data_IF_626407206197
#
_entry.id   IF_626407206197
#
_cell.length_a   1.000
_cell.length_b   1.000
_cell.length_c   1.000
_cell.angle_alpha   90.00
_cell.angle_beta   90.00
_cell.angle_gamma   90.00
#
_symmetry.space_group_name_H-M   'P 1'
#
loop_
_entity.id
_entity.type
_entity.pdbx_description
1 polymer ?
#
# COMPACT_ATOMS: atom_id res chain seq x y z
N UNK A 1 -78.29 -36.46 -5.10
CA UNK A 1 -78.68 -34.67 -5.35
C UNK A 1 -78.03 -33.96 -5.10
N UNK A 2 -77.81 -32.77 -5.91
CA UNK A 2 -77.32 -31.43 -6.19
C UNK A 2 -75.63 -31.59 -6.27
N UNK A 3 -75.06 -31.33 -7.16
CA UNK A 3 -74.53 -29.88 -8.06
C UNK A 3 -73.34 -29.60 -7.22
N UNK A 4 -72.34 -29.83 -7.40
CA UNK A 4 -71.07 -29.09 -8.66
C UNK A 4 -70.28 -27.78 -7.79
N UNK A 5 -68.92 -27.59 -7.96
CA UNK A 5 -68.22 -27.51 -9.32
C UNK A 5 -67.15 -27.63 -9.42
N UNK A 6 -66.11 -27.98 -10.27
CA UNK A 6 -64.86 -28.04 -10.54
C UNK A 6 -65.25 -27.47 -12.22
N UNK A 7 -63.74 -27.12 -12.24
CA UNK A 7 -63.66 -26.64 -13.80
C UNK A 7 -62.08 -26.84 -14.21
N UNK A 8 -61.63 -26.63 -15.31
CA UNK A 8 -60.65 -27.73 -15.86
C UNK A 8 -58.97 -26.88 -15.83
N UNK A 9 -58.17 -28.05 -16.58
CA UNK A 9 -57.87 -29.04 -17.57
C UNK A 9 -56.38 -29.39 -17.42
N UNK A 10 -56.82 -30.92 -18.22
CA UNK A 10 -55.42 -31.69 -18.38
C UNK A 10 -53.95 -31.41 -18.92
N UNK A 11 -53.01 -31.95 -18.43
CA UNK A 11 -51.98 -32.76 -19.07
C UNK A 11 -51.67 -33.02 -20.02
N UNK A 12 -49.76 -32.85 -20.95
CA UNK A 12 -49.43 -34.22 -20.13
C UNK A 12 -47.96 -34.01 -20.75
N UNK A 13 -46.94 -34.54 -20.27
CA UNK A 13 -45.27 -34.90 -21.10
C UNK A 13 -44.64 -34.43 -22.00
N UNK A 14 -43.60 -34.44 -21.40
CA UNK A 14 -42.30 -34.34 -21.88
C UNK A 14 -42.33 -34.73 -23.06
N UNK A 15 -41.63 -33.25 -24.02
CA UNK A 15 -39.82 -33.96 -24.83
C UNK A 15 -39.56 -32.63 -25.92
N UNK A 16 -38.73 -31.48 -25.12
CA UNK A 16 -38.38 -30.25 -25.82
C UNK A 16 -36.42 -30.18 -25.66
N UNK A 17 -35.86 -31.52 -26.49
CA UNK A 17 -34.35 -30.67 -26.70
C UNK A 17 -34.61 -29.94 -28.15
N UNK A 18 -33.44 -29.21 -28.47
CA UNK A 18 -33.08 -28.72 -29.78
C UNK A 18 -33.77 -27.73 -30.31
N UNK A 19 -34.64 -26.63 -29.91
CA UNK A 19 -34.48 -25.17 -30.75
C UNK A 19 -33.91 -24.01 -29.88
N UNK A 20 -32.49 -24.08 -29.64
CA UNK A 20 -32.13 -22.56 -29.46
C UNK A 20 -30.63 -22.59 -30.05
N UNK A 21 -30.61 -23.72 -30.86
CA UNK A 21 -29.07 -24.03 -32.21
C UNK A 21 -29.48 -23.27 -33.42
N UNK A 22 -30.04 -22.29 -33.55
CA UNK A 22 -30.41 -21.67 -35.26
C UNK A 22 -30.36 -20.07 -34.65
N UNK A 23 -30.28 -19.68 -33.68
CA UNK A 23 -30.13 -17.91 -33.54
C UNK A 23 -28.80 -17.94 -33.35
N UNK A 24 -27.37 -18.85 -33.09
CA UNK A 24 -26.24 -18.33 -33.17
C UNK A 24 -25.48 -18.13 -34.42
N UNK A 25 -25.92 -18.38 -35.62
CA UNK A 25 -25.01 -18.31 -37.07
C UNK A 25 -25.14 -17.04 -38.02
N UNK A 26 -26.67 -15.94 -37.66
CA UNK A 26 -26.58 -15.05 -38.00
C UNK A 26 -26.31 -13.66 -37.66
N UNK A 27 -25.49 -13.86 -36.42
CA UNK A 27 -24.35 -12.77 -35.95
C UNK A 27 -22.99 -12.15 -36.44
N UNK A 28 -22.69 -13.55 -36.91
CA UNK A 28 -21.28 -13.47 -37.89
C UNK A 28 -20.91 -12.86 -38.95
N UNK A 29 -21.75 -12.09 -39.76
CA UNK A 29 -21.54 -11.82 -40.84
C UNK A 29 -21.88 -10.04 -40.81
N UNK A 30 -22.00 -9.54 -39.43
CA UNK A 30 -22.57 -8.82 -39.38
C UNK A 30 -21.80 -7.44 -38.61
N UNK A 31 -21.36 -7.80 -37.46
CA UNK A 31 -20.38 -7.20 -36.42
C UNK A 31 -19.02 -7.27 -37.00
N UNK A 32 -18.23 -6.91 -38.25
CA UNK A 32 -16.91 -6.34 -38.73
C UNK A 32 -16.94 -4.96 -39.33
N UNK A 33 -17.89 -3.98 -39.08
CA UNK A 33 -18.45 -2.24 -39.26
C UNK A 33 -18.64 -1.40 -38.34
N UNK A 34 -18.45 -2.28 -37.06
CA UNK A 34 -19.14 -1.58 -35.90
C UNK A 34 -18.00 -1.31 -34.35
N UNK A 35 -16.74 -2.21 -34.90
CA UNK A 35 -15.26 -2.35 -33.99
C UNK A 35 -14.72 -0.65 -33.84
N UNK A 36 -15.77 -0.12 -34.05
CA UNK A 36 -14.76 1.11 -33.50
C UNK A 36 -14.79 0.91 -31.59
N UNK A 37 -13.34 -0.03 -31.36
CA UNK A 37 -13.38 0.46 -29.89
C UNK A 37 -13.37 2.01 -29.53
N UNK A 38 -14.70 2.39 -28.39
CA UNK A 38 -14.38 3.00 -27.70
C UNK A 38 -13.52 3.31 -27.68
N UNK A 39 -12.71 4.45 -28.27
CA UNK A 39 -11.66 5.25 -28.08
C UNK A 39 -12.16 5.93 -26.59
N UNK A 40 -11.82 5.40 -25.55
CA UNK A 40 -11.95 6.81 -24.04
C UNK A 40 -11.33 8.13 -24.35
N UNK A 41 -12.00 9.09 -24.60
CA UNK A 41 -11.37 10.16 -24.66
C UNK A 41 -10.10 9.72 -23.58
N UNK A 42 -8.67 9.38 -24.74
CA UNK A 42 -7.52 9.85 -24.40
C UNK A 42 -7.67 11.26 -24.39
N UNK A 43 -7.58 11.95 -23.05
CA UNK A 43 -7.08 13.08 -22.26
C UNK A 43 -5.78 13.63 -23.45
N UNK A 44 -5.82 14.32 -24.21
CA UNK A 44 -4.74 14.25 -25.35
C UNK A 44 -3.72 14.94 -23.96
N UNK A 45 -2.39 14.55 -23.42
CA UNK A 45 -1.61 14.49 -23.56
C UNK A 45 -1.33 15.90 -22.81
N UNK A 46 -1.50 16.70 -21.67
CA UNK A 46 -1.36 18.17 -21.82
C UNK A 46 0.37 17.90 -21.86
N UNK A 47 0.94 18.73 -23.25
CA UNK A 47 1.94 19.07 -23.39
C UNK A 47 2.38 20.47 -23.30
N UNK A 48 2.14 20.23 -21.49
CA UNK A 48 2.66 21.61 -21.23
C UNK A 48 4.06 21.77 -21.47
N UNK A 49 3.96 23.01 -22.38
CA UNK A 49 5.22 23.01 -23.08
C UNK A 49 5.35 24.74 -22.40
N UNK A 50 6.64 24.56 -21.30
CA UNK A 50 7.39 25.90 -20.36
C UNK A 50 7.78 26.76 -21.19
N UNK A 51 6.71 27.88 -22.34
CA UNK A 51 7.65 28.67 -22.64
C UNK A 51 7.48 30.25 -21.96
N UNK A 52 8.75 29.96 -21.63
CA UNK A 52 9.15 31.19 -20.29
C UNK A 52 10.63 31.87 -21.18
N UNK A 53 10.57 32.55 -21.14
CA UNK A 53 12.43 33.24 -21.52
C UNK A 53 13.06 33.60 -20.01
N UNK A 54 13.49 32.52 -19.14
CA UNK A 54 13.73 32.25 -17.80
C UNK A 54 15.09 32.21 -18.38
N UNK A 55 15.98 32.75 -17.12
CA UNK A 55 17.93 32.99 -17.38
C UNK A 55 18.19 32.38 -15.60
N UNK A 56 19.39 31.68 -15.43
CA UNK A 56 19.97 31.33 -14.05
C UNK A 56 18.77 30.14 -13.48
N UNK A 57 18.66 29.93 -11.93
CA UNK A 57 18.09 28.95 -11.64
C UNK A 57 16.31 29.02 -12.24
N UNK A 58 15.81 29.83 -12.05
CA UNK A 58 14.43 29.75 -12.84
C UNK A 58 14.37 28.63 -14.39
N UNK A 59 15.44 29.27 -15.37
CA UNK A 59 15.48 27.95 -16.57
C UNK A 59 15.98 26.28 -16.33
N UNK A 60 16.31 26.81 -15.22
CA UNK A 60 16.96 25.41 -14.49
C UNK A 60 15.74 24.50 -14.06
N UNK A 61 14.96 25.25 -13.40
CA UNK A 61 13.48 24.74 -12.68
C UNK A 61 13.10 24.21 -13.77
N UNK A 62 12.45 25.08 -14.82
CA UNK A 62 12.05 24.84 -16.04
C UNK A 62 12.22 23.60 -16.83
N UNK A 63 13.50 23.50 -17.19
CA UNK A 63 14.50 22.01 -17.93
C UNK A 63 13.85 20.80 -16.88
N UNK A 64 13.96 21.19 -15.81
CA UNK A 64 13.90 19.85 -14.56
C UNK A 64 12.48 19.69 -14.57
N UNK A 65 11.46 20.22 -14.95
CA UNK A 65 9.62 19.89 -15.02
C UNK A 65 9.58 19.51 -16.40
N UNK A 66 10.13 20.16 -17.64
CA UNK A 66 10.20 19.49 -19.14
C UNK A 66 10.84 17.78 -19.05
N UNK A 67 11.92 17.91 -18.44
CA UNK A 67 12.44 16.31 -18.39
C UNK A 67 11.69 15.44 -17.26
N UNK A 68 11.18 16.01 -16.22
CA UNK A 68 10.22 15.16 -15.84
C UNK A 68 8.67 14.96 -16.18
N UNK A 69 7.85 15.48 -16.81
CA UNK A 69 7.04 15.38 -18.08
C UNK A 69 7.21 14.63 -19.28
N UNK A 70 8.06 14.81 -19.68
CA UNK A 70 8.84 13.86 -20.40
C UNK A 70 8.33 12.72 -20.93
N UNK A 71 7.22 12.10 -21.61
CA UNK A 71 6.62 10.81 -21.91
C UNK A 71 7.60 9.69 -22.32
N UNK A 72 8.84 10.44 -23.02
CA UNK A 72 9.84 9.27 -23.79
C UNK A 72 10.89 9.08 -22.74
N UNK A 73 10.27 9.89 -21.50
CA UNK A 73 11.86 9.37 -20.18
C UNK A 73 11.16 8.36 -19.35
N UNK A 74 11.25 6.59 -19.93
CA UNK A 74 11.31 5.99 -19.19
C UNK A 74 11.97 5.13 -17.77
N UNK A 75 13.13 6.39 -17.90
CA UNK A 75 14.13 5.63 -16.50
C UNK A 75 13.69 4.90 -15.71
N UNK A 76 12.98 6.11 -14.72
CA UNK A 76 12.30 5.65 -13.30
C UNK A 76 11.44 4.32 -13.73
N UNK A 77 10.65 4.15 -14.74
CA UNK A 77 9.94 3.35 -14.70
C UNK A 77 10.46 1.84 -15.42
N UNK A 78 11.44 1.88 -16.51
CA UNK A 78 12.22 0.52 -17.02
C UNK A 78 13.19 0.12 -15.75
N UNK A 79 13.92 1.10 -14.64
CA UNK A 79 14.19 0.25 -13.35
C UNK A 79 13.07 -0.06 -12.22
N UNK A 80 11.98 0.67 -12.22
CA UNK A 80 11.12 0.15 -11.49
C UNK A 80 11.02 -1.39 -11.61
N UNK A 81 10.18 -1.13 -12.95
CA UNK A 81 9.65 -2.67 -13.55
C UNK A 81 10.84 -3.67 -13.44
N UNK A 82 12.05 -3.38 -13.80
CA UNK A 82 13.55 -4.64 -13.64
C UNK A 82 13.52 -5.08 -12.25
N UNK A 83 13.69 -3.98 -11.21
CA UNK A 83 13.72 -4.38 -9.77
C UNK A 83 12.42 -5.16 -9.45
N UNK A 84 11.27 -4.82 -9.73
CA UNK A 84 10.14 -5.75 -9.26
C UNK A 84 9.58 -7.19 -9.83
N UNK A 85 10.02 -7.09 -11.48
CA UNK A 85 10.22 -8.27 -12.34
C UNK A 85 11.42 -9.73 -11.80
N UNK A 86 12.36 -8.26 -11.59
CA UNK A 86 13.60 -9.91 -11.46
C UNK A 86 13.84 -9.98 -10.15
N UNK A 87 12.98 -9.35 -8.99
CA UNK A 87 13.37 -9.75 -7.39
C UNK A 87 12.38 -10.02 -7.04
N UNK A 88 11.46 -9.69 -7.27
CA UNK A 88 9.61 -9.88 -6.73
C UNK A 88 9.84 -8.69 -5.60
N UNK A 89 9.12 -9.79 -4.24
CA UNK A 89 8.98 -8.88 -3.23
C UNK A 89 10.61 -8.44 -2.16
N UNK A 90 11.08 -7.54 -1.77
CA UNK A 90 12.00 -7.36 -0.68
C UNK A 90 12.06 -7.30 0.34
N UNK A 91 11.63 -8.14 1.06
CA UNK A 91 11.26 -8.34 2.28
C UNK A 91 12.38 -7.72 3.20
N UNK A 92 12.59 -6.81 4.46
CA UNK A 92 13.72 -6.67 4.87
C UNK A 92 14.42 -7.78 5.67
N UNK A 93 15.86 -7.57 5.00
CA UNK A 93 16.94 -8.46 5.49
C UNK A 93 17.16 -9.88 4.65
N UNK A 94 16.00 -9.82 3.96
CA UNK A 94 16.00 -11.10 2.81
C UNK A 94 16.82 -11.11 1.65
N UNK A 95 17.04 -12.58 0.67
CA UNK A 95 18.22 -12.50 -0.25
C UNK A 95 17.60 -12.01 -1.30
N UNK A 96 16.49 -11.55 -1.31
CA UNK A 96 15.76 -10.66 -2.77
C UNK A 96 16.57 -9.14 -2.52
N UNK A 97 15.80 -8.62 -1.14
CA UNK A 97 16.74 -7.31 -0.68
C UNK A 97 18.20 -7.07 -1.28
N UNK A 98 18.76 -8.06 -0.67
CA UNK A 98 20.25 -7.78 -0.71
C UNK A 98 20.55 -7.81 -2.23
N UNK A 99 20.21 -8.60 -2.88
CA UNK A 99 20.57 -8.36 -4.28
C UNK A 99 19.82 -7.57 -5.22
N UNK A 100 18.85 -6.70 -4.81
CA UNK A 100 18.35 -5.56 -5.28
C UNK A 100 18.85 -4.65 -4.76
N UNK A 101 19.34 -4.52 -3.63
CA UNK A 101 20.16 -3.26 -3.17
C UNK A 101 22.16 -3.67 -3.90
N UNK A 102 22.44 -4.78 -3.84
CA UNK A 102 23.87 -4.71 -4.67
C UNK A 102 23.31 -4.14 -6.22
N UNK A 103 22.25 -4.65 -7.02
CA UNK A 103 21.71 -3.94 -8.50
C UNK A 103 21.36 -2.99 -8.46
N UNK A 104 21.46 -2.17 -7.51
CA UNK A 104 20.73 -0.36 -7.33
C UNK A 104 22.44 0.05 -7.27
N UNK A 105 23.44 -0.07 -6.45
CA UNK A 105 24.59 0.29 -6.27
C UNK A 105 25.22 0.13 -7.56
N UNK A 106 24.91 -1.20 -8.37
CA UNK A 106 25.77 -1.71 -9.97
C UNK A 106 24.96 -0.45 -10.78
N UNK A 107 23.92 -0.04 -10.62
CA UNK A 107 23.18 0.39 -12.05
C UNK A 107 23.57 1.96 -11.66
N UNK A 108 23.61 2.17 -10.44
CA UNK A 108 24.06 3.87 -10.28
C UNK A 108 25.58 4.13 -10.47
N UNK A 109 26.66 3.12 -9.97
CA UNK A 109 28.01 2.89 -11.00
C UNK A 109 28.34 3.19 -11.83
N UNK A 110 27.36 2.29 -13.11
CA UNK A 110 27.32 1.94 -14.71
C UNK A 110 26.98 3.24 -15.62
N UNK A 111 25.71 3.66 -15.17
CA UNK A 111 24.70 4.51 -15.51
C UNK A 111 24.56 5.76 -14.68
N UNK A 112 25.07 6.47 -14.10
CA UNK A 112 25.02 7.75 -12.89
C UNK A 112 26.28 8.05 -12.18
N UNK A 113 27.25 8.23 -13.06
CA UNK A 113 28.61 8.49 -12.56
C UNK A 113 28.82 9.44 -12.46
N UNK A 114 28.10 10.74 -12.15
CA UNK A 114 27.86 11.78 -11.22
C UNK A 114 27.60 11.58 -9.68
N UNK A 115 27.39 10.24 -9.22
CA UNK A 115 27.14 10.14 -8.15
C UNK A 115 28.09 9.38 -7.54
N UNK A 116 28.34 9.86 -5.81
CA UNK A 116 29.07 9.16 -5.04
C UNK A 116 27.88 8.06 -4.82
N UNK A 117 28.51 6.89 -4.70
CA UNK A 117 27.66 5.67 -4.13
C UNK A 117 28.15 4.71 -3.00
N UNK A 118 27.60 4.32 -2.16
CA UNK A 118 27.79 3.13 -0.73
C UNK A 118 26.64 2.47 -0.11
N UNK A 119 26.79 1.83 0.64
CA UNK A 119 26.18 1.17 1.52
C UNK A 119 25.84 1.51 2.88
N UNK A 120 25.29 1.43 3.89
CA UNK A 120 25.36 1.12 5.13
C UNK A 120 25.05 0.43 5.89
N UNK A 121 25.25 -1.17 6.43
CA UNK A 121 25.03 -1.88 6.91
C UNK A 121 24.11 -1.63 8.70
N UNK A 122 22.83 -2.13 8.26
CA UNK A 122 21.71 -1.98 9.31
C UNK A 122 21.63 -3.34 9.89
N UNK A 123 21.50 -3.42 11.30
CA UNK A 123 20.65 -4.89 11.80
C UNK A 123 19.28 -4.40 11.80
N UNK A 124 18.53 -5.73 11.30
CA UNK A 124 17.13 -5.37 11.31
C UNK A 124 16.62 -6.78 12.20
N UNK A 125 15.33 -6.92 12.17
CA UNK A 125 14.33 -8.17 12.51
C UNK A 125 14.85 -8.63 11.59
N UNK A 126 14.29 -10.22 11.44
CA UNK A 126 14.39 -10.99 10.21
C UNK A 126 12.73 -11.98 10.38
N UNK A 127 11.74 -11.57 10.17
CA UNK A 127 10.52 -12.21 10.02
C UNK A 127 10.35 -13.25 8.54
N UNK A 128 9.60 -14.14 9.36
CA UNK A 128 9.40 -14.86 7.83
C UNK A 128 7.91 -15.38 8.07
N UNK A 129 7.36 -15.58 7.00
CA UNK A 129 5.79 -16.26 7.19
C UNK A 129 5.94 -17.41 6.67
N UNK A 130 5.68 -18.25 7.39
CA UNK A 130 5.60 -19.72 6.41
C UNK A 130 4.13 -20.08 6.01
N UNK A 131 4.03 -21.60 6.89
CA UNK A 131 1.89 -22.09 6.44
C UNK A 131 1.44 -21.28 7.43
N UNK A 132 0.41 -21.21 6.63
CA UNK A 132 -0.83 -20.26 7.18
C UNK A 132 -2.16 -20.96 6.92
N UNK A 133 -2.85 -20.99 7.69
CA UNK A 133 -4.31 -21.75 7.33
C UNK A 133 -5.44 -21.51 8.44
N UNK A 134 -6.50 -20.93 8.06
CA UNK A 134 -7.89 -20.44 8.50
C UNK A 134 -8.74 -21.61 8.42
N UNK A 135 -9.65 -22.14 9.21
CA UNK A 135 -10.87 -22.73 8.90
C UNK A 135 -12.05 -22.64 9.57
N UNK A 136 -13.25 -22.22 9.25
CA UNK A 136 -14.41 -21.97 9.56
C UNK A 136 -15.22 -23.19 9.81
N UNK A 137 -15.59 -23.64 11.18
CA UNK A 137 -16.29 -24.40 11.47
C UNK A 137 -17.57 -23.90 10.73
N UNK A 138 -18.62 -24.48 10.10
CA UNK A 138 -19.88 -24.06 9.59
C UNK A 138 -20.53 -25.86 9.59
N UNK A 139 -21.23 -26.33 10.74
CA UNK A 139 -21.96 -27.72 10.61
C UNK A 139 -22.98 -27.74 9.56
N UNK A 140 -23.72 -26.50 8.81
CA UNK A 140 -24.56 -26.41 8.00
C UNK A 140 -23.69 -26.57 7.15
N UNK A 141 -22.83 -26.50 5.87
CA UNK A 141 -22.14 -27.43 4.99
C UNK A 141 -21.79 -28.30 4.82
N UNK A 142 -22.03 -29.37 3.68
CA UNK A 142 -22.02 -30.61 3.30
C UNK A 142 -20.08 -31.06 4.40
N UNK A 143 -18.84 -30.18 4.05
CA UNK A 143 -18.00 -30.62 4.49
C UNK A 143 -17.86 -30.24 6.30
N UNK A 144 -19.04 -29.48 6.80
CA UNK A 144 -18.89 -29.07 8.05
C UNK A 144 -18.24 -27.89 8.74
N UNK A 145 -17.12 -27.65 7.15
CA UNK A 145 -16.36 -26.30 7.46
C UNK A 145 -16.11 -25.31 5.74
N UNK A 146 -15.07 -24.40 6.22
CA UNK A 146 -15.04 -23.78 4.98
C UNK A 146 -13.40 -23.33 5.43
N UNK A 147 -12.65 -23.51 4.41
CA UNK A 147 -11.53 -22.42 4.05
C UNK A 147 -11.21 -21.37 4.12
N UNK A 148 -10.72 -20.31 5.14
CA UNK A 148 -10.88 -19.12 4.89
C UNK A 148 -9.60 -18.35 4.43
N UNK A 149 -9.02 -18.04 3.49
CA UNK A 149 -7.64 -16.99 2.77
C UNK A 149 -7.15 -15.91 4.06
N UNK A 150 -6.07 -16.46 4.58
CA UNK A 150 -5.49 -15.67 5.79
C UNK A 150 -4.79 -15.47 5.60
N UNK A 151 -3.74 -14.24 5.76
CA UNK A 151 -2.36 -13.69 6.10
C UNK A 151 -2.12 -13.47 7.20
N UNK A 152 -1.07 -14.11 7.97
CA UNK A 152 -0.50 -13.85 9.23
C UNK A 152 0.06 -11.83 9.42
N UNK A 153 -0.06 -12.00 10.22
CA UNK A 153 0.35 -10.11 10.31
C UNK A 153 2.18 -10.00 10.26
N UNK A 154 3.03 -8.98 9.72
CA UNK A 154 4.11 -8.97 9.80
C UNK A 154 4.61 -9.09 11.75
N UNK A 155 5.84 -9.67 12.15
CA UNK A 155 5.63 -10.16 13.98
C UNK A 155 5.17 -10.82 14.01
N UNK A 156 3.95 -11.11 13.93
CA UNK A 156 2.92 -12.27 14.51
C UNK A 156 3.86 -13.22 14.78
N UNK A 157 3.74 -13.59 15.88
CA UNK A 157 4.06 -15.28 16.61
C UNK A 157 3.56 -16.51 15.70
N UNK A 158 4.25 -17.93 15.94
CA UNK A 158 3.32 -19.02 15.65
C UNK A 158 2.43 -19.08 16.47
N UNK A 159 1.17 -20.33 15.69
CA UNK A 159 0.51 -21.17 16.62
C UNK A 159 0.81 -21.96 16.79
N UNK A 160 0.72 -23.03 18.10
CA UNK A 160 1.16 -24.59 18.44
C UNK A 160 1.62 -25.23 16.67
N UNK A 161 1.57 -26.21 16.80
CA UNK A 161 1.83 -27.39 15.95
C UNK A 161 0.26 -27.67 15.12
N UNK A 162 -0.33 -27.93 16.15
CA UNK A 162 -2.03 -28.48 15.62
C UNK A 162 -2.75 -27.17 15.67
N UNK A 163 -2.60 -25.77 15.52
CA UNK A 163 -3.04 -24.46 15.70
C UNK A 163 -4.06 -24.31 16.84
N UNK A 164 -4.50 -23.08 16.95
CA UNK A 164 -5.60 -22.71 18.18
C UNK A 164 -7.26 -23.24 17.16
N UNK A 165 -7.77 -23.74 18.04
CA UNK A 165 -9.42 -23.89 17.74
C UNK A 165 -10.07 -23.40 18.72
N UNK A 166 -10.55 -22.22 18.00
CA UNK A 166 -11.32 -21.42 19.63
C UNK A 166 -12.81 -21.19 18.79
N UNK A 167 -13.88 -20.56 19.66
CA UNK A 167 -14.96 -19.43 18.99
C UNK A 167 -14.20 -18.07 19.11
N UNK A 168 -14.84 -17.33 17.88
CA UNK A 168 -14.44 -15.95 17.44
C UNK A 168 -15.29 -14.92 18.31
N UNK A 169 -15.17 -13.70 18.63
CA UNK A 169 -15.75 -12.74 19.42
C UNK A 169 -15.30 -11.74 18.62
N UNK A 170 -16.62 -11.18 17.22
CA UNK A 170 -16.50 -9.79 16.88
C UNK A 170 -16.56 -8.56 17.84
N UNK A 171 -15.85 -7.98 17.63
CA UNK A 171 -15.62 -6.31 17.93
C UNK A 171 -14.80 -5.36 17.09
N UNK A 172 -15.56 -4.22 17.12
CA UNK A 172 -15.46 -2.82 16.30
C UNK A 172 -14.41 -1.50 17.02
N UNK A 173 -14.05 -2.02 18.40
CA UNK A 173 -13.03 -0.96 18.79
C UNK A 173 -12.78 -1.94 20.27
N UNK A 174 -11.47 -0.90 20.50
CA UNK A 174 -11.18 -1.22 21.75
C UNK A 174 -11.46 -1.27 22.66
N UNK A 175 -12.48 -0.21 23.03
CA UNK A 175 -13.64 0.06 23.94
C UNK A 175 -14.76 -1.00 24.18
N UNK A 176 -14.76 -1.63 23.00
CA UNK A 176 -15.75 -2.34 23.29
C UNK A 176 -15.10 -3.47 23.34
N UNK A 177 -14.07 -3.98 23.50
CA UNK A 177 -12.98 -5.03 24.03
C UNK A 177 -12.91 -4.94 25.29
N UNK A 178 -12.79 -3.81 25.68
CA UNK A 178 -12.70 -3.60 27.18
C UNK A 178 -14.00 -3.80 27.74
N UNK A 179 -14.80 -3.10 27.48
CA UNK A 179 -16.73 -3.31 28.16
C UNK A 179 -16.56 -5.22 28.55
N UNK A 180 -16.25 -5.79 27.03
CA UNK A 180 -16.68 -6.76 27.44
C UNK A 180 -16.07 -8.08 28.28
N UNK A 181 -14.58 -7.61 28.48
CA UNK A 181 -13.63 -7.71 29.67
C UNK A 181 -13.11 -9.47 29.40
N UNK A 182 -12.36 -9.49 30.21
CA UNK A 182 -12.05 -10.89 30.50
C UNK A 182 -12.81 -12.17 30.52
N UNK A 183 -13.82 -11.90 31.03
CA UNK A 183 -14.39 -13.03 31.47
C UNK A 183 -15.21 -13.51 30.12
N UNK A 184 -15.45 -12.49 28.78
CA UNK A 184 -16.08 -12.47 27.56
C UNK A 184 -14.41 -13.47 26.76
N UNK A 185 -13.51 -12.68 27.04
CA UNK A 185 -12.58 -12.53 25.98
C UNK A 185 -11.79 -14.00 26.30
N UNK A 186 -11.55 -14.43 27.30
CA UNK A 186 -10.45 -15.43 27.94
C UNK A 186 -10.70 -16.50 27.17
N UNK A 187 -9.59 -17.56 26.34
CA UNK A 187 -9.83 -18.44 25.86
C UNK A 187 -10.66 -18.56 24.05
N UNK A 188 -11.09 -17.13 23.92
CA UNK A 188 -11.64 -16.93 22.40
C UNK A 188 -10.26 -16.40 21.65
N UNK A 189 -10.71 -16.20 20.14
CA UNK A 189 -10.27 -15.44 19.58
C UNK A 189 -10.83 -13.94 18.98
N UNK A 190 -10.20 -12.89 19.32
CA UNK A 190 -10.83 -11.94 18.94
C UNK A 190 -10.72 -11.10 17.22
N UNK A 191 -11.93 -10.98 16.63
CA UNK A 191 -12.01 -10.40 15.68
C UNK A 191 -12.23 -9.23 15.20
N UNK A 192 -11.58 -8.32 14.97
CA UNK A 192 -11.65 -6.57 14.85
C UNK A 192 -12.23 -6.71 13.53
N UNK A 193 -13.94 -6.61 13.66
CA UNK A 193 -14.19 -5.94 12.51
C UNK A 193 -14.75 -4.77 12.20
N UNK A 194 -14.22 -3.85 12.37
CA UNK A 194 -15.10 -2.50 12.69
C UNK A 194 -15.37 -1.87 11.15
N UNK A 195 -16.33 -0.67 11.14
CA UNK A 195 -16.48 0.07 9.76
C UNK A 195 -15.28 0.88 9.70
N UNK A 196 -14.76 0.95 8.11
CA UNK A 196 -13.98 1.47 7.74
C UNK A 196 -14.02 2.91 7.62
N UNK A 197 -13.60 3.93 8.06
CA UNK A 197 -13.88 5.41 7.31
C UNK A 197 -12.55 5.63 7.17
N UNK A 198 -11.30 5.61 7.81
CA UNK A 198 -9.79 6.01 6.99
C UNK A 198 -8.80 5.19 7.59
N UNK A 199 -7.74 4.81 6.58
CA UNK A 199 -6.45 4.14 6.94
C UNK A 199 -5.90 4.89 8.55
N UNK A 200 -5.84 5.67 8.99
CA UNK A 200 -5.42 6.23 10.00
C UNK A 200 -6.09 5.93 11.07
N UNK A 201 -7.28 5.78 11.01
CA UNK A 201 -7.87 5.58 12.33
C UNK A 201 -8.18 3.88 12.74
N UNK A 202 -8.11 3.16 11.26
CA UNK A 202 -7.84 1.96 11.52
C UNK A 202 -6.62 0.55 11.59
N UNK A 203 -5.27 1.59 10.87
CA UNK A 203 -4.30 0.84 11.14
C UNK A 203 -4.00 0.45 12.70
N UNK A 204 -4.79 1.17 13.79
CA UNK A 204 -4.15 0.59 14.92
C UNK A 204 -4.72 -0.26 15.28
N UNK A 205 -5.94 -1.30 15.02
CA UNK A 205 -5.93 -2.77 14.87
C UNK A 205 -4.99 -3.81 14.68
N UNK A 206 -4.31 -3.54 13.47
CA UNK A 206 -3.83 -3.95 12.88
C UNK A 206 -2.72 -4.21 13.52
N UNK A 207 -1.65 -2.48 13.99
CA UNK A 207 -0.64 -2.78 14.88
C UNK A 207 -0.41 -3.32 16.55
N UNK A 208 -1.82 -3.05 17.27
CA UNK A 208 -1.46 -3.35 18.47
C UNK A 208 -3.25 -4.16 18.78
N UNK A 209 -3.85 -4.49 17.60
CA UNK A 209 -4.80 -5.40 18.41
C UNK A 209 -4.38 -6.63 19.08
N UNK A 210 -3.26 -7.30 19.05
CA UNK A 210 -3.03 -8.42 19.31
C UNK A 210 -2.41 -8.32 20.80
N UNK A 211 -1.62 -7.14 21.28
CA UNK A 211 -1.34 -6.66 22.26
C UNK A 211 -2.92 -6.49 23.14
N UNK A 212 -3.97 -5.53 22.69
CA UNK A 212 -4.88 -5.31 23.20
C UNK A 212 -5.63 -6.57 23.83
N UNK A 213 -5.96 -7.53 22.85
CA UNK A 213 -6.95 -8.40 22.92
C UNK A 213 -6.18 -9.17 23.92
N UNK A 214 -4.88 -9.68 23.86
CA UNK A 214 -3.69 -10.41 24.52
C UNK A 214 -4.03 -9.71 26.01
N UNK A 215 -3.71 -8.77 26.72
CA UNK A 215 -5.05 -8.36 27.93
C UNK A 215 -6.03 -8.63 28.55
N UNK A 216 -6.66 -9.12 27.89
CA UNK A 216 -8.22 -10.42 28.34
C UNK A 216 -8.13 -11.49 28.26
N UNK A 217 -7.20 -11.93 27.33
CA UNK A 217 -6.54 -13.76 27.73
C UNK A 217 -7.23 -14.32 26.37
N UNK A 218 -7.46 -13.54 25.02
CA UNK A 218 -7.85 -13.85 23.85
C UNK A 218 -6.12 -14.62 23.38
N UNK A 219 -6.68 -16.01 22.58
CA UNK A 219 -5.87 -16.54 22.22
C UNK A 219 -5.39 -16.21 20.90
N UNK A 220 -5.58 -15.73 20.17
CA UNK A 220 -5.14 -14.96 18.96
C UNK A 220 -6.51 -13.80 18.33
N UNK A 221 -5.63 -12.58 17.34
CA UNK A 221 -6.28 -11.39 17.00
C UNK A 221 -6.72 -11.97 15.37
N UNK A 222 -7.46 -11.59 14.81
CA UNK A 222 -7.89 -10.96 13.31
C UNK A 222 -8.32 -10.12 12.61
N UNK A 223 -7.90 -9.19 12.06
CA UNK A 223 -8.17 -8.24 11.26
C UNK A 223 -8.94 -8.34 10.29
N UNK A 224 -9.96 -7.32 9.72
CA UNK A 224 -10.77 -7.39 8.60
C UNK A 224 -10.24 -6.69 7.26
N UNK A 225 -9.12 -6.82 7.23
CA UNK A 225 -8.72 -6.82 6.08
C UNK A 225 -7.71 -7.71 5.45
N UNK A 226 -7.81 -8.09 4.03
CA UNK A 226 -6.54 -9.21 3.66
C UNK A 226 -5.32 -8.76 3.61
N UNK A 227 -4.92 -7.74 4.20
CA UNK A 227 -3.07 -6.89 3.58
C UNK A 227 -2.19 -7.23 4.94
N UNK A 228 -1.30 -7.31 4.28
CA UNK A 228 0.16 -7.15 5.40
C UNK A 228 0.42 -6.34 6.39
N UNK A 229 1.49 -6.41 6.45
CA UNK A 229 1.61 -4.89 7.56
C UNK A 229 2.04 -5.84 9.42
N UNK A 230 2.69 -4.42 9.79
CA UNK A 230 3.19 -5.14 10.75
C UNK A 230 2.04 -5.00 12.12
N UNK A 231 2.04 -6.17 13.65
CA UNK A 231 2.03 -6.10 14.09
C UNK A 231 2.79 -6.17 15.20
N UNK A 232 2.18 -5.27 16.34
CA UNK A 232 3.28 -4.78 17.64
C UNK A 232 3.22 -6.51 18.30
N UNK A 233 4.78 -6.87 18.77
CA UNK A 233 5.05 -8.08 19.12
C UNK A 233 3.87 -8.35 20.21
N UNK A 234 3.70 -9.27 20.48
CA UNK A 234 3.06 -9.80 21.66
C UNK A 234 2.94 -11.49 21.62
N UNK A 235 2.30 -12.12 22.91
CA UNK A 235 2.48 -13.79 23.09
C UNK A 235 1.24 -14.72 22.11
N UNK A 236 0.56 -13.71 21.68
CA UNK A 236 -0.96 -14.07 20.84
C UNK A 236 -0.42 -14.32 19.01
N UNK A 237 -0.99 -15.12 18.16
CA UNK A 237 -0.98 -14.86 16.94
C UNK A 237 -1.71 -13.58 16.92
N UNK A 238 -1.29 -13.25 15.40
CA UNK A 238 -2.23 -12.13 14.72
C UNK A 238 -1.94 -12.17 13.22
N UNK A 239 -3.55 -12.33 12.57
CA UNK A 239 -3.84 -12.53 10.90
C UNK A 239 -4.54 -11.19 10.72
N UNK A 240 -4.68 -11.71 9.05
CA UNK A 240 -5.92 -10.85 8.76
C UNK A 240 -6.50 -11.65 7.49
N UNK A 241 -7.54 -11.29 7.19
CA UNK A 241 -8.80 -12.10 6.68
C UNK A 241 -9.54 -10.70 5.98
N UNK A 242 -10.79 -11.31 4.91
CA UNK A 242 -11.00 -10.52 4.17
C UNK A 242 -11.94 -9.72 4.52
N UNK A 243 -12.68 -8.69 4.31
CA UNK A 243 -13.80 -8.22 4.60
C UNK A 243 -15.18 -8.74 4.66
N UNK A 244 -15.20 -9.32 3.19
CA UNK A 244 -16.58 -10.82 3.09
C UNK A 244 -15.75 -11.80 4.11
N UNK A 245 -15.16 -12.46 4.28
CA UNK A 245 -14.96 -13.53 5.24
C UNK A 245 -15.13 -13.21 6.93
N UNK A 246 -14.63 -11.71 7.05
CA UNK A 246 -14.65 -11.19 8.32
C UNK A 246 -16.50 -11.05 8.70
N UNK A 247 -17.29 -10.77 7.97
CA UNK A 247 -18.80 -10.66 7.75
C UNK A 247 -19.43 -12.11 7.89
N UNK A 248 -18.77 -13.04 7.21
CA UNK A 248 -19.62 -14.41 6.93
C UNK A 248 -18.91 -15.17 8.45
N UNK A 249 -17.73 -15.18 9.35
CA UNK A 249 -17.84 -15.36 10.68
C UNK A 249 -18.83 -14.17 11.63
N UNK A 250 -19.26 -13.31 11.10
CA UNK A 250 -19.86 -12.85 11.96
C UNK A 250 -21.37 -13.10 11.92
N UNK A 251 -21.73 -13.18 11.17
CA UNK A 251 -23.18 -13.43 10.46
C UNK A 251 -23.87 -14.55 11.96
N UNK A 252 -23.25 -15.62 11.93
CA UNK A 252 -23.95 -16.09 13.03
C UNK A 252 -23.81 -15.88 14.52
N UNK A 253 -22.64 -14.93 14.55
CA UNK A 253 -23.09 -14.28 16.12
C UNK A 253 -24.71 -13.40 16.05
N UNK A 254 -24.74 -12.26 15.17
CA UNK A 254 -25.84 -11.59 15.01
C UNK A 254 -27.13 -12.43 14.94
N UNK A 255 -27.28 -13.71 14.18
CA UNK A 255 -28.31 -14.70 14.43
C UNK A 255 -28.32 -15.32 15.64
N UNK A 256 -27.66 -15.43 16.14
CA UNK A 256 -27.72 -16.29 17.48
C UNK A 256 -28.00 -15.48 18.35
N UNK A 257 -27.36 -13.78 18.86
CA UNK A 257 -27.84 -12.68 19.42
C UNK A 257 -29.44 -12.09 19.01
N UNK A 258 -29.82 -12.24 17.85
CA UNK A 258 -31.53 -12.02 17.29
C UNK A 258 -32.56 -13.69 17.74
N UNK A 259 -31.74 -14.48 18.43
CA UNK A 259 -32.70 -15.30 18.77
C UNK A 259 -33.14 -16.64 17.78
N UNK A 260 -32.47 -16.29 16.45
CA UNK A 260 -32.84 -17.13 15.04
C UNK A 260 -31.85 -18.35 15.08
N UNK A 261 -32.91 -19.52 15.19
CA UNK A 261 -32.76 -21.04 15.48
C UNK A 261 -31.39 -21.44 14.48
N UNK A 262 -30.54 -22.05 14.93
CA UNK A 262 -29.41 -22.95 13.84
C UNK A 262 -27.96 -21.94 13.90
N UNK A 263 -27.93 -21.26 14.90
CA UNK A 263 -26.69 -20.61 14.67
C UNK A 263 -25.75 -20.43 15.91
N UNK A 264 -24.61 -20.79 15.53
CA UNK A 264 -23.85 -21.15 16.90
C UNK A 264 -22.62 -20.09 16.94
N UNK A 265 -21.98 -19.57 17.86
CA UNK A 265 -20.91 -18.62 17.89
C UNK A 265 -19.93 -19.53 17.08
N UNK A 266 -19.72 -18.55 16.16
CA UNK A 266 -18.48 -19.24 15.15
C UNK A 266 -17.15 -19.46 15.60
N UNK A 267 -16.31 -21.30 15.40
CA UNK A 267 -15.45 -21.74 15.75
C UNK A 267 -14.43 -21.80 14.73
N UNK A 268 -13.56 -21.51 14.71
CA UNK A 268 -11.80 -21.14 13.84
C UNK A 268 -11.31 -22.08 14.37
N UNK A 269 -10.55 -22.58 13.39
CA UNK A 269 -8.82 -23.30 13.36
C UNK A 269 -8.12 -22.46 12.98
N UNK A 270 -7.70 -21.77 13.53
CA UNK A 270 -5.86 -20.69 13.45
C UNK A 270 -4.53 -21.61 13.39
N UNK A 271 -3.88 -21.41 11.98
CA UNK A 271 -2.66 -22.58 11.97
C UNK A 271 -1.58 -21.66 11.45
N UNK A 272 -0.89 -20.94 11.92
CA UNK A 272 0.53 -19.97 11.40
C UNK A 272 1.60 -20.17 11.79
N UNK A 273 2.88 -20.62 11.05
CA UNK A 273 4.07 -21.35 11.16
C UNK A 273 5.02 -20.25 10.77
N UNK A 274 5.22 -18.89 11.73
CA UNK A 274 6.44 -18.12 11.43
C UNK A 274 7.48 -18.17 11.74
N UNK A 275 8.57 -17.48 11.70
CA UNK A 275 9.94 -17.24 12.13
C UNK A 275 9.75 -15.93 12.67
N UNK A 276 11.01 -15.63 13.47
CA UNK A 276 10.79 -13.93 13.81
C UNK A 276 12.38 -14.22 14.77
N UNK A 277 13.36 -13.60 14.23
CA UNK A 277 14.52 -13.45 15.14
C UNK A 277 15.03 -12.00 15.00
N UNK A 278 15.35 -11.53 16.23
CA UNK A 278 15.35 -10.02 17.09
C UNK A 278 16.94 -9.93 16.44
N UNK A 279 17.11 -8.98 15.88
CA UNK A 279 18.36 -8.06 15.23
C UNK A 279 19.62 -9.42 15.00
N UNK A 280 18.62 -9.83 13.87
CA UNK A 280 19.36 -11.55 13.43
C UNK A 280 20.21 -11.51 12.14
N UNK A 281 19.66 -10.32 10.99
CA UNK A 281 20.53 -10.52 10.05
C UNK A 281 21.09 -8.38 10.01
N UNK A 282 22.06 -8.57 9.16
CA UNK A 282 22.07 -7.28 8.48
C UNK A 282 21.80 -7.11 7.03
N UNK A 283 20.96 -5.74 7.07
CA UNK A 283 20.35 -5.29 5.44
C UNK A 283 21.24 -4.19 5.49
N UNK A 284 21.32 -3.48 4.33
CA UNK A 284 21.67 -2.78 4.22
C UNK A 284 21.29 -1.28 3.40
N UNK A 285 21.49 0.01 4.38
CA UNK A 285 20.97 0.86 3.21
C UNK A 285 21.73 1.52 2.40
N UNK A 286 20.94 2.28 1.26
CA UNK A 286 21.99 2.41 -0.06
C UNK A 286 22.04 4.24 0.03
N UNK A 287 23.30 4.50 0.33
CA UNK A 287 22.96 6.03 -0.10
C UNK A 287 24.17 6.65 -1.21
N UNK A 288 23.51 7.43 -2.49
CA UNK A 288 24.39 7.89 -3.29
C UNK A 288 23.97 9.85 -3.34
N UNK A 289 25.17 10.50 -3.32
CA UNK A 289 25.24 11.48 -3.12
C UNK A 289 25.83 12.56 -4.53
N UNK A 290 24.77 13.79 -5.04
CA UNK A 290 25.33 14.52 -5.84
C UNK A 290 25.77 15.54 -5.19
N UNK A 291 27.41 15.42 -4.88
CA UNK A 291 27.85 16.71 -4.33
C UNK A 291 27.82 18.14 -4.32
N UNK A 292 27.72 18.82 -3.85
CA UNK A 292 27.28 20.26 -3.79
C UNK A 292 28.26 21.39 -4.16
N UNK A 293 28.11 22.41 -4.89
CA UNK A 293 29.67 23.30 -5.24
C UNK A 293 29.99 24.43 -3.98
N UNK A 294 28.58 25.06 -3.33
CA UNK A 294 28.87 26.19 -2.75
C UNK A 294 29.32 25.53 -1.46
N UNK A 295 28.06 25.12 -0.88
CA UNK A 295 27.69 24.71 0.35
C UNK A 295 27.74 22.52 0.25
N UNK A 296 28.48 22.13 0.55
CA UNK A 296 28.81 20.69 0.03
C UNK A 296 28.81 19.88 1.36
N UNK A 297 28.81 20.13 2.49
CA UNK A 297 28.13 19.78 3.43
C UNK A 297 26.96 19.84 4.25
N UNK A 298 26.17 20.52 3.36
CA UNK A 298 24.71 20.95 3.46
C UNK A 298 23.69 19.98 2.97
N UNK A 299 22.97 19.17 3.17
CA UNK A 299 21.81 17.98 2.47
C UNK A 299 20.89 18.61 2.26
N UNK A 300 20.26 18.48 1.01
CA UNK A 300 18.49 18.21 0.47
C UNK A 300 18.21 16.67 0.08
N UNK A 301 17.59 16.30 1.39
CA UNK A 301 17.29 14.77 1.21
C UNK A 301 15.79 14.17 0.01
N UNK A 302 16.57 13.66 -0.72
CA UNK A 302 15.41 12.97 -1.77
C UNK A 302 15.09 11.05 -0.47
N UNK A 303 14.27 10.98 0.09
CA UNK A 303 13.68 9.74 0.14
C UNK A 303 12.99 9.00 -0.13
N UNK A 304 12.60 7.69 0.21
CA UNK A 304 12.21 6.62 0.05
C UNK A 304 12.58 5.12 -0.11
N UNK A 305 12.05 4.30 0.39
CA UNK A 305 12.12 2.93 0.66
C UNK A 305 12.06 1.61 -0.63
N UNK A 306 12.71 0.90 -0.40
CA UNK A 306 12.46 -0.24 -1.38
C UNK A 306 11.97 -1.54 -0.62
N UNK A 307 12.42 -1.98 0.58
CA UNK A 307 11.77 -3.19 0.87
C UNK A 307 10.30 -3.33 0.92
N UNK A 308 9.79 -4.27 0.70
CA UNK A 308 8.79 -4.34 0.52
C UNK A 308 7.87 -5.66 1.26
N UNK A 309 6.52 -6.10 1.58
CA UNK A 309 6.22 -6.87 2.52
C UNK A 309 6.02 -8.26 1.31
N UNK A 310 5.75 -9.71 1.80
CA UNK A 310 6.31 -10.77 1.25
C UNK A 310 5.04 -11.25 0.05
N UNK A 311 3.97 -10.57 0.14
CA UNK A 311 2.43 -10.59 -0.57
C UNK A 311 2.77 -10.40 -1.92
N UNK A 312 3.27 -9.21 -2.24
CA UNK A 312 3.35 -8.24 -3.34
C UNK A 312 5.21 -8.02 -4.09
N UNK A 313 4.83 -7.15 -4.96
CA UNK A 313 6.33 -7.01 -5.66
C UNK A 313 6.54 -5.40 -4.76
N UNK A 314 5.86 -4.82 -4.05
CA UNK A 314 6.36 -3.68 -3.48
C UNK A 314 6.29 -2.46 -4.26
N UNK A 315 5.66 -2.24 -5.75
CA UNK A 315 6.25 -1.62 -6.37
C UNK A 315 5.47 -0.08 -5.95
N UNK A 316 4.42 -0.04 -5.14
CA UNK A 316 3.70 1.25 -5.16
C UNK A 316 4.26 1.71 -3.68
N UNK A 317 4.46 0.51 -2.85
CA UNK A 317 4.83 0.63 -1.62
C UNK A 317 6.20 0.22 -1.31
N UNK A 318 7.33 0.57 -1.62
CA UNK A 318 7.73 2.00 -1.89
C UNK A 318 9.14 2.44 -2.82
N UNK A 319 9.25 0.98 -3.80
CA UNK A 319 9.64 1.29 -4.81
C UNK A 319 9.55 2.31 -5.55
N UNK A 320 8.42 2.73 -6.35
CA UNK A 320 7.47 3.47 -6.80
C UNK A 320 8.72 5.10 -6.11
N UNK A 321 8.58 5.48 -5.37
CA UNK A 321 9.05 6.85 -4.41
C UNK A 321 10.67 6.85 -4.71
N UNK A 322 10.78 5.55 -4.25
CA UNK A 322 12.58 5.55 -4.05
C UNK A 322 13.14 5.99 -5.24
N UNK A 323 12.49 5.29 -6.39
CA UNK A 323 12.87 5.34 -7.62
C UNK A 323 12.87 6.48 -8.21
N UNK A 324 11.77 7.45 -8.34
CA UNK A 324 11.35 8.68 -8.44
C UNK A 324 12.39 9.80 -7.51
N UNK A 325 12.65 9.53 -6.75
CA UNK A 325 13.93 10.28 -5.47
C UNK A 325 14.76 10.18 -6.57
N UNK A 326 15.46 8.43 -7.06
CA UNK A 326 16.20 8.85 -7.88
C UNK A 326 16.76 9.35 -9.10
N UNK A 327 15.54 8.96 -9.82
CA UNK A 327 15.69 9.71 -10.69
C UNK A 327 15.27 11.70 -11.37
N UNK A 328 14.61 11.97 -9.78
CA UNK A 328 14.96 13.26 -9.50
C UNK A 328 16.59 14.03 -9.40
N UNK A 329 16.90 13.24 -8.45
CA UNK A 329 18.22 13.50 -8.24
C UNK A 329 19.03 13.45 -9.79
N UNK A 330 18.86 12.29 -10.62
CA UNK A 330 19.66 11.95 -11.91
C UNK A 330 19.38 13.24 -13.04
N UNK A 331 18.30 13.80 -13.05
CA UNK A 331 17.50 15.15 -14.00
C UNK A 331 18.38 16.13 -13.41
N UNK A 332 18.83 16.27 -12.10
CA UNK A 332 19.17 17.70 -11.75
C UNK A 332 20.30 17.63 -11.81
N UNK A 333 21.32 16.15 -11.34
CA UNK A 333 22.56 16.15 -12.04
C UNK A 333 22.80 16.42 -13.90
N UNK A 334 22.04 15.54 -14.69
CA UNK A 334 21.80 16.41 -16.00
C UNK A 334 21.80 17.81 -16.53
N UNK A 335 20.96 18.39 -15.49
CA UNK A 335 21.19 20.03 -15.71
C UNK A 335 22.46 20.44 -16.19
N UNK A 336 23.86 19.72 -15.70
CA UNK A 336 25.29 20.39 -15.69
C UNK A 336 25.07 21.65 -15.18
N UNK A 337 24.48 21.83 -14.43
CA UNK A 337 24.65 22.91 -13.38
C UNK A 337 24.54 22.14 -11.92
N UNK A 338 25.57 22.00 -11.15
CA UNK A 338 25.55 21.28 -9.90
C UNK A 338 24.71 22.32 -8.65
N UNK A 339 24.15 21.46 -8.00
CA UNK A 339 23.37 22.53 -6.79
C UNK A 339 24.20 23.12 -5.64
N UNK A 340 23.65 24.15 -5.21
CA UNK A 340 24.63 24.42 -4.00
C UNK A 340 25.11 23.61 -3.00
N UNK A 341 24.15 22.71 -2.76
CA UNK A 341 24.27 21.70 -1.31
C UNK A 341 24.03 20.38 -2.09
N UNK A 342 24.78 19.52 -1.18
CA UNK A 342 24.37 18.04 -1.88
C UNK A 342 22.68 17.76 -1.87
N UNK A 343 22.83 17.25 -2.66
CA UNK A 343 21.81 16.59 -2.66
C UNK A 343 21.74 14.52 -2.87
N UNK A 344 21.27 14.54 -1.54
CA UNK A 344 21.53 12.76 -1.44
C UNK A 344 19.91 12.27 -1.58
N UNK A 345 20.14 11.12 -2.05
CA UNK A 345 19.05 10.11 -2.29
C UNK A 345 19.00 9.15 -1.52
N UNK A 346 18.43 8.47 -1.10
CA UNK A 346 17.87 7.73 -0.31
C UNK A 346 18.81 7.45 1.44
N UNK A 347 17.99 7.29 2.09
CA UNK A 347 18.04 7.82 3.57
C UNK A 347 18.56 6.46 4.69
N UNK A 348 19.03 7.04 5.91
CA UNK A 348 19.13 5.88 6.98
C UNK A 348 19.25 6.82 8.25
N UNK A 349 18.83 6.62 9.11
CA UNK A 349 18.55 7.50 10.50
C UNK A 349 20.35 8.12 10.74
N UNK A 350 20.95 8.82 10.16
CA UNK A 350 22.09 9.55 10.39
C UNK A 350 21.88 10.62 11.43
N UNK A 351 21.72 10.29 12.74
CA UNK A 351 21.37 11.35 14.27
C UNK A 351 22.46 12.18 14.16
N UNK A 352 23.64 12.05 13.79
CA UNK A 352 24.67 12.62 13.78
C UNK A 352 25.14 13.93 12.37
N UNK A 353 24.15 13.64 11.88
CA UNK A 353 24.67 14.45 10.19
C UNK A 353 22.77 15.00 10.40
N UNK A 354 22.15 15.21 11.21
CA UNK A 354 20.57 16.22 11.38
C UNK A 354 21.39 17.49 11.11
N UNK A 355 21.62 17.98 11.88
CA UNK A 355 22.04 19.42 11.66
C UNK A 355 22.43 20.16 10.32
N UNK A 356 22.95 19.12 9.19
CA UNK A 356 23.20 19.03 7.82
C UNK A 356 21.88 19.20 7.05
N UNK A 357 21.31 18.62 7.35
CA UNK A 357 20.07 18.29 6.17
C UNK A 357 18.83 20.03 6.75
N UNK A 358 19.15 20.30 5.59
CA UNK A 358 18.19 21.36 5.38
C UNK A 358 16.67 21.12 4.71
N UNK A 359 16.74 20.26 4.41
CA UNK A 359 15.28 19.79 3.76
C UNK A 359 14.98 18.10 3.34
N UNK A 360 14.28 17.64 4.36
CA UNK A 360 14.02 16.11 3.39
C UNK A 360 12.28 15.93 2.67
N UNK A 361 12.48 15.54 1.90
CA UNK A 361 11.21 14.93 0.97
C UNK A 361 10.89 13.40 0.70
N UNK A 362 10.10 12.72 0.89
CA UNK A 362 9.70 11.32 0.36
C UNK A 362 8.61 11.34 0.18
N UNK A 363 7.77 9.96 -0.99
CA UNK A 363 7.00 9.87 -1.66
C UNK A 363 6.48 8.45 -1.00
N UNK A 364 6.01 7.98 -0.03
CA UNK A 364 5.42 6.94 -0.12
C UNK A 364 3.77 6.32 0.17
N UNK A 365 2.88 6.93 -0.28
CA UNK A 365 1.41 6.77 -0.32
C UNK A 365 1.19 6.67 -1.89
N UNK A 366 2.02 5.52 -2.83
CA UNK A 366 1.84 5.85 -4.22
C UNK A 366 2.81 6.98 -5.34
N UNK A 367 2.59 6.58 -6.13
CA UNK A 367 3.09 7.86 -7.35
C UNK A 367 1.99 8.06 -8.15
N UNK A 368 0.85 8.45 -8.01
CA UNK A 368 -0.31 8.83 -9.04
C UNK A 368 -0.28 10.29 -9.55
N UNK A 369 -1.18 10.54 -10.36
CA UNK A 369 -0.74 12.16 -10.54
C UNK A 369 -0.83 13.32 -9.57
N UNK A 370 0.53 14.08 -9.24
CA UNK A 370 0.85 15.19 -8.25
C UNK A 370 -0.31 16.16 -8.06
N UNK A 371 -0.41 16.13 -6.85
CA UNK A 371 -1.68 17.37 -6.59
C UNK A 371 -0.47 17.81 -5.49
N UNK A 372 0.67 17.82 -4.99
CA UNK A 372 1.18 19.10 -4.19
C UNK A 372 2.03 18.22 -3.17
N UNK A 373 2.28 19.03 -1.59
CA UNK A 373 3.62 18.43 -0.82
C UNK A 373 2.67 18.85 0.25
N UNK A 374 2.75 18.23 1.84
CA UNK A 374 2.47 18.80 3.28
C UNK A 374 3.50 18.81 3.40
N UNK A 375 3.80 19.97 4.53
CA UNK A 375 5.28 20.20 4.95
C UNK A 375 4.96 20.94 6.41
N UNK A 376 6.09 20.01 7.47
CA UNK A 376 6.02 20.56 8.65
C UNK A 376 7.46 21.27 8.34
N UNK A 377 7.67 22.35 8.38
CA UNK A 377 8.32 23.46 9.19
C UNK A 377 8.04 24.68 9.42
N UNK A 378 9.00 25.90 10.00
CA UNK A 378 8.53 27.37 9.81
C UNK A 378 7.22 27.70 9.22
N UNK A 379 6.34 28.61 9.66
CA UNK A 379 5.36 29.32 8.47
C UNK A 379 6.11 30.04 7.31
N UNK A 380 7.61 30.86 7.40
CA UNK A 380 8.48 31.24 6.39
C UNK A 380 8.52 30.10 5.60
N UNK A 381 8.78 29.48 5.95
CA UNK A 381 9.32 27.97 4.89
C UNK A 381 8.36 27.89 3.97
N UNK A 382 7.23 27.12 4.88
CA UNK A 382 6.12 26.99 4.01
C UNK A 382 5.73 27.84 2.65
N UNK A 383 5.44 29.40 3.57
CA UNK A 383 5.03 30.61 2.72
C UNK A 383 5.97 30.67 1.17
N UNK A 384 7.04 30.53 1.25
CA UNK A 384 8.37 30.40 0.92
C UNK A 384 7.83 29.54 -0.23
N UNK A 385 7.50 27.89 -0.23
CA UNK A 385 7.31 26.39 -0.98
C UNK A 385 5.82 26.95 -1.73
N UNK A 386 4.74 27.81 -1.00
CA UNK A 386 3.83 28.48 -1.37
C UNK A 386 4.25 28.99 -2.93
N UNK A 387 4.87 29.84 -2.67
CA UNK A 387 5.09 30.57 -3.77
C UNK A 387 6.16 30.16 -5.23
N UNK A 388 6.82 28.81 -4.72
CA UNK A 388 7.19 28.25 -5.56
C UNK A 388 6.06 27.61 -6.47
N UNK A 389 5.43 26.62 -5.61
CA UNK A 389 4.39 25.90 -5.85
C UNK A 389 3.27 26.68 -7.08
N UNK A 390 3.41 27.74 -6.61
CA UNK A 390 2.28 28.64 -7.77
C UNK A 390 3.08 29.23 -8.51
N UNK A 391 4.38 29.64 -8.98
CA UNK A 391 5.22 30.06 -9.74
C UNK A 391 5.65 29.24 -11.20
N UNK A 392 5.97 27.69 -10.43
CA UNK A 392 6.70 27.23 -11.21
C UNK A 392 5.68 25.93 -11.50
N UNK A 393 4.75 25.19 -10.35
CA UNK A 393 3.91 24.01 -10.43
C UNK A 393 3.04 23.41 -10.60
N UNK A 394 2.34 24.83 -10.20
CA UNK A 394 0.94 24.71 -10.38
C UNK A 394 0.33 25.06 -11.87
N UNK A 395 1.11 24.92 -13.23
CA UNK A 395 0.94 24.91 -14.17
C UNK A 395 0.38 23.20 -14.31
N UNK A 396 0.99 22.36 -14.03
CA UNK A 396 1.37 21.05 -14.04
C UNK A 396 -0.39 20.27 -13.12
N UNK A 397 -1.11 21.35 -12.07
CA UNK A 397 -1.79 21.10 -11.02
C UNK A 397 -1.24 20.57 -9.77
N UNK A 398 -0.08 20.61 -9.87
CA UNK A 398 0.85 19.43 -8.37
C UNK A 398 1.30 20.71 -7.94
N UNK A 399 1.35 22.01 -7.46
CA UNK A 399 1.76 23.21 -7.04
C UNK A 399 1.61 23.64 -5.65
N UNK A 400 0.49 22.44 -5.04
CA UNK A 400 -0.37 22.87 -3.51
C UNK A 400 0.65 22.53 -2.46
N UNK A 401 0.80 23.11 -1.36
CA UNK A 401 1.24 23.61 -0.32
C UNK A 401 0.78 23.66 0.32
N UNK A 402 1.01 22.87 2.06
CA UNK A 402 -0.13 23.01 3.16
C UNK A 402 0.96 22.48 4.33
N UNK A 403 0.77 22.84 5.35
CA UNK A 403 0.79 22.40 6.14
C UNK A 403 0.90 21.28 6.58
N UNK A 404 1.03 20.28 6.91
CA UNK A 404 1.38 18.73 7.81
C UNK A 404 0.54 19.24 9.11
N UNK A 405 -0.15 18.33 9.30
CA UNK A 405 -1.24 18.22 10.70
C UNK A 405 -0.45 17.31 11.64
N UNK A 406 -0.12 16.28 10.56
CA UNK A 406 0.81 15.14 11.14
C UNK A 406 2.08 15.23 10.83
N UNK A 407 3.35 13.75 11.06
CA UNK A 407 4.67 13.77 10.11
C UNK A 407 4.25 13.35 9.04
N UNK A 408 4.77 14.15 7.91
CA UNK A 408 4.67 14.25 6.32
C UNK A 408 4.60 12.90 5.70
N UNK A 409 6.08 11.83 6.16
CA UNK A 409 6.49 10.84 5.66
C UNK A 409 7.30 10.00 6.81
N UNK A 410 7.27 8.36 6.70
CA UNK A 410 7.60 8.11 7.51
C UNK A 410 9.49 8.09 7.61
N UNK A 411 10.34 8.00 6.57
CA UNK A 411 11.48 7.31 6.74
C UNK A 411 12.46 8.45 6.79
N UNK A 412 11.73 9.70 6.33
CA UNK A 412 12.28 11.09 6.87
C UNK A 412 11.53 11.44 8.38
N UNK A 413 10.45 10.50 9.07
CA UNK A 413 9.89 11.40 10.35
C UNK A 413 10.79 11.76 11.21
N UNK A 414 12.42 10.85 11.78
CA UNK A 414 13.23 11.50 12.68
C UNK A 414 13.88 12.63 12.75
N UNK A 415 13.64 13.07 11.57
CA UNK A 415 14.86 14.37 10.31
C UNK A 415 13.71 14.91 11.21
N UNK A 416 12.13 14.90 11.03
CA UNK A 416 11.70 16.31 10.71
C UNK A 416 10.95 16.59 12.38
N UNK A 417 11.02 15.36 13.40
CA UNK A 417 10.81 15.39 14.82
C UNK A 417 12.04 16.20 15.68
N UNK A 418 13.34 15.85 14.25
CA UNK A 418 14.16 16.94 15.14
C UNK A 418 14.60 18.16 15.06
N UNK A 419 13.44 18.69 13.71
CA UNK A 419 13.46 20.11 13.69
C UNK A 419 13.50 20.54 12.18
N UNK A 420 14.39 19.16 10.98
CA UNK A 420 14.26 19.78 10.04
C UNK A 420 13.22 20.04 8.93
N UNK A 421 12.93 20.55 8.11
CA UNK A 421 11.89 21.19 6.78
C UNK A 421 11.82 20.12 6.34
N UNK A 422 10.83 19.36 6.43
CA UNK A 422 10.24 17.94 5.78
C UNK A 422 8.91 18.62 5.09
N UNK A 423 8.63 17.62 3.71
CA UNK A 423 7.41 17.26 3.58
C UNK A 423 7.25 15.71 3.07
N UNK A 424 6.08 15.57 2.66
CA UNK A 424 5.41 14.47 1.72
C UNK A 424 4.79 14.77 0.41
N UNK A 425 5.20 14.25 -0.55
CA UNK A 425 4.61 14.13 -1.68
C UNK A 425 3.17 13.31 -1.73
N UNK A 426 2.03 14.16 -2.28
CA UNK A 426 0.20 14.02 -2.34
C UNK A 426 0.37 13.77 -3.52
N UNK A 427 -0.33 12.80 -3.78
CA UNK A 427 -1.07 12.66 -5.01
C UNK A 427 -2.48 13.05 -5.54
N UNK A 428 -3.04 13.17 -6.41
CA UNK A 428 -4.36 13.10 -6.67
C UNK A 428 -4.69 11.61 -6.93
N UNK A 429 -6.19 11.04 -6.44
CA UNK A 429 -6.82 10.15 -6.12
C UNK A 429 -7.42 9.75 -7.47
N UNK A 430 -6.72 8.54 -8.31
CA UNK A 430 -7.45 8.67 -9.58
C UNK A 430 -8.67 8.50 -9.59
N UNK A 431 -9.09 7.30 -8.54
CA UNK A 431 -11.02 7.66 -8.40
C UNK A 431 -11.41 8.57 -7.65
N UNK A 432 -11.98 9.20 -8.69
CA UNK A 432 -12.79 10.39 -8.40
C UNK A 432 -12.03 11.66 -7.99
N UNK A 433 -11.08 11.57 -8.45
CA UNK A 433 -10.02 12.93 -8.99
C UNK A 433 -10.26 13.73 -7.81
N UNK A 434 -9.60 12.86 -6.11
CA UNK A 434 -9.77 13.87 -5.06
C UNK A 434 -9.02 13.97 -4.52
N UNK A 435 -8.52 15.40 -4.01
CA UNK A 435 -7.63 15.79 -3.25
C UNK A 435 -7.59 15.24 -1.87
N UNK A 436 -6.30 15.74 -1.51
CA UNK A 436 -5.61 15.30 -0.27
C UNK A 436 -6.92 15.68 0.94
N UNK A 437 -7.16 16.38 1.04
CA UNK A 437 -8.51 17.11 2.41
C UNK A 437 -9.64 15.99 2.37
N UNK A 438 -9.84 15.56 1.44
CA UNK A 438 -10.97 14.48 1.27
C UNK A 438 -10.84 13.40 2.22
N UNK A 439 -12.32 12.60 2.82
CA UNK A 439 -11.93 12.09 3.79
C UNK A 439 -11.46 10.46 2.71
N UNK A 440 -12.05 10.20 1.89
CA UNK A 440 -11.95 9.12 1.10
C UNK A 440 -10.63 9.03 -0.07
N UNK A 441 -9.62 10.05 0.13
CA UNK A 441 -8.44 10.09 -0.83
C UNK A 441 -7.32 8.95 -0.86
N UNK A 442 -6.97 8.16 0.41
CA UNK A 442 -6.68 7.09 0.48
C UNK A 442 -7.22 6.00 -0.31
N UNK A 443 -8.42 5.94 -0.08
CA UNK A 443 -8.93 4.53 -0.44
C UNK A 443 -8.49 3.96 -1.28
N UNK A 444 -7.94 4.60 -2.51
CA UNK A 444 -7.57 3.75 -4.00
C UNK A 444 -6.41 3.07 -3.52
N UNK A 445 -5.51 3.73 -3.09
CA UNK A 445 -4.05 3.29 -2.40
C UNK A 445 -4.00 2.06 -1.55
N UNK A 446 -5.08 2.80 -0.15
CA UNK A 446 -5.20 1.22 0.50
C UNK A 446 -6.01 0.34 0.17
N UNK A 447 -6.45 0.26 -0.90
CA UNK A 447 -6.85 -1.16 -1.48
C UNK A 447 -5.88 -1.86 -2.35
N UNK A 448 -4.71 -1.43 -2.72
CA UNK A 448 -3.94 -2.56 -2.78
C UNK A 448 -2.50 -2.57 -1.77
N UNK A 449 -2.13 -1.42 -1.40
CA UNK A 449 -1.11 -1.40 -0.26
C UNK A 449 -1.12 -3.21 0.75
N UNK A 450 0.16 -3.56 0.46
CA UNK A 450 -0.08 -4.18 1.16
C UNK A 450 -0.40 -5.91 0.98
N UNK A 451 -1.20 -5.52 -0.21
CA UNK A 451 -1.92 -6.88 -0.71
C UNK A 451 -1.45 -7.56 -1.43
N UNK A 452 -1.75 -9.05 -1.97
CA UNK A 452 -0.86 -9.68 -2.74
C UNK A 452 -0.76 -9.08 -4.12
N UNK A 453 -0.01 -9.42 -5.22
CA UNK A 453 0.36 -8.50 -6.21
C UNK A 453 1.35 -9.07 -7.15
N UNK A 454 0.90 -8.99 -8.17
CA UNK A 454 1.88 -10.58 -8.93
C UNK A 454 2.87 -9.53 -10.09
N UNK A 455 2.55 -8.14 -10.18
CA UNK A 455 3.52 -7.29 -10.80
C UNK A 455 3.11 -5.79 -10.75
N UNK A 456 3.94 -4.69 -11.00
CA UNK A 456 3.83 -3.47 -10.81
C UNK A 456 2.13 -3.41 -11.97
N UNK A 457 2.35 -3.99 -13.21
CA UNK A 457 1.17 -3.68 -14.12
C UNK A 457 -0.39 -3.53 -13.71
N UNK A 458 -0.55 -4.38 -12.68
CA UNK A 458 -1.46 -4.69 -12.08
C UNK A 458 -1.68 -3.43 -11.15
N UNK A 459 -1.22 -2.32 -11.54
CA UNK A 459 -1.99 -1.07 -10.74
C UNK A 459 -2.14 0.03 -12.06
N UNK A 460 -1.62 -0.32 -12.98
CA UNK A 460 -2.08 0.28 -14.59
C UNK A 460 -3.34 -0.20 -15.21
N UNK A 461 -3.27 -1.46 -14.92
CA UNK A 461 -4.34 -3.10 -15.37
C UNK A 461 -5.72 -2.17 -14.56
N UNK A 462 -5.98 -1.84 -13.09
CA UNK A 462 -6.90 -1.74 -12.55
C UNK A 462 -8.00 -0.49 -12.91
N UNK A 463 -7.04 0.18 -14.24
CA UNK A 463 -8.24 1.30 -14.37
C UNK A 463 -8.73 0.78 -15.85
N UNK A 464 -8.47 -0.29 -16.19
CA UNK A 464 -8.87 -1.63 -17.60
C UNK A 464 -10.37 -2.56 -17.41
N UNK A 465 -10.80 -2.33 -15.98
CA UNK A 465 -11.65 -3.33 -15.53
C UNK A 465 -12.51 -2.29 -14.80
#
# INVERSE_FOLDING_TARGET
MSLNKYEPVASSSRTKSLSVLVLGLVTIGGLASLTQCSAHPTSQPKQVRFMRRATGTEATVVNLLNAGFNESNTVAWDRLAEMTDLYGNRMTGSKAYDKSAEWVVKTVKKHDKDFSVWTEPVWVNRWERGSESLRLYVPTRPNGSVDIPVLALGSSVSTPKKGITANVIPVRSFEELAKLGKKAISGNIVLYNFHFTNYGEVVKFRSRGAQEAAKYGALAALWRRCTTGNSARTTIPAASISPADANLIEAPVQGAEAGESGFVHPKVNLALQNTFKENATQSANIIFDLKGSERPDEIVLLSGHFDSWDVGVGAMDDAAGAFLAWEAARLIAKEGRRPKRTVRAYFVQHKNEIAKHKFAIESDIGVFEPWGMDVQADQKVIDTLVGYGKDYVKVLGAGNITKAEELPAEDIAVLCEAGVPCGGWLSVNPEGNLAPDHPNWGDHYFRHHHAKQRSPWAYLIADAE
#
